data_IF_529743683841
#
_entry.id   IF_529743683841
#
_cell.length_a   1.000
_cell.length_b   1.000
_cell.length_c   1.000
_cell.angle_alpha   90.00
_cell.angle_beta   90.00
_cell.angle_gamma   90.00
#
_symmetry.space_group_name_H-M   'P 1'
#
loop_
_entity.id
_entity.type
_entity.pdbx_description
1 polymer ?
#
# COMPACT_ATOMS: atom_id res chain seq x y z
N UNK A 1 7.28 -11.16 6.01
CA UNK A 1 6.07 -10.70 5.74
C UNK A 1 5.87 -9.37 6.29
N UNK A 2 6.04 -8.81 7.72
CA UNK A 2 5.60 -7.84 8.23
C UNK A 2 6.17 -6.53 7.63
N UNK A 3 7.85 -6.94 7.39
CA UNK A 3 8.52 -5.77 6.77
C UNK A 3 8.20 -5.23 5.35
N UNK A 4 7.76 -6.08 5.09
CA UNK A 4 7.06 -5.87 3.19
C UNK A 4 5.92 -4.61 3.15
N UNK A 5 5.04 -5.47 3.82
CA UNK A 5 3.87 -4.56 4.41
C UNK A 5 4.05 -3.12 4.76
N UNK A 6 4.96 -3.09 5.87
CA UNK A 6 4.94 -1.99 6.84
C UNK A 6 5.71 -0.55 5.69
N UNK A 7 6.78 -1.29 4.50
CA UNK A 7 7.06 -0.55 3.48
C UNK A 7 6.08 0.43 2.62
N UNK A 8 5.52 -1.39 2.23
CA UNK A 8 4.49 -0.59 1.50
C UNK A 8 3.30 0.15 1.85
N UNK A 9 2.96 0.21 2.66
CA UNK A 9 2.22 0.88 3.59
C UNK A 9 2.42 2.70 3.63
N UNK A 10 3.89 2.70 4.01
CA UNK A 10 4.73 4.11 4.12
C UNK A 10 4.73 4.84 2.74
N UNK A 11 5.13 4.00 1.76
CA UNK A 11 5.05 4.41 0.29
C UNK A 11 3.49 4.94 -0.03
N UNK A 12 2.61 4.32 -0.05
CA UNK A 12 1.30 4.56 0.14
C UNK A 12 0.50 5.65 0.83
N UNK A 13 0.71 6.10 1.97
CA UNK A 13 0.87 7.41 2.56
C UNK A 13 1.72 8.08 2.39
N UNK A 14 3.08 8.24 1.90
CA UNK A 14 3.89 9.49 1.19
C UNK A 14 3.02 9.84 -0.11
N UNK A 15 2.34 8.37 -0.88
CA UNK A 15 2.16 9.15 -1.82
C UNK A 15 0.73 10.04 -1.57
N UNK A 16 0.03 9.70 -0.89
CA UNK A 16 -1.31 10.18 -0.57
C UNK A 16 -1.17 11.58 0.49
N UNK A 17 -0.08 11.75 0.82
CA UNK A 17 0.11 12.98 1.63
C UNK A 17 0.78 14.00 0.66
N UNK A 18 1.60 13.48 -0.34
CA UNK A 18 2.09 14.56 -1.85
C UNK A 18 1.10 14.56 -2.42
N UNK A 19 -0.43 14.41 -2.52
CA UNK A 19 -1.40 14.48 -2.95
C UNK A 19 -2.48 15.57 -1.83
N UNK A 20 -2.06 15.80 -1.19
CA UNK A 20 -2.71 16.74 0.09
C UNK A 20 -4.13 15.69 0.75
N UNK A 21 -4.36 14.75 0.90
CA UNK A 21 -5.26 13.82 1.60
C UNK A 21 -4.48 13.23 2.89
N UNK A 22 -5.15 13.37 3.93
CA UNK A 22 -5.05 12.70 5.44
C UNK A 22 -5.76 11.60 5.50
N UNK A 23 -6.38 10.73 4.71
CA UNK A 23 -6.50 9.54 5.36
C UNK A 23 -6.46 8.84 3.31
N UNK A 24 -6.42 7.28 3.52
CA UNK A 24 -6.30 6.20 2.70
C UNK A 24 -7.75 5.59 3.30
N UNK A 25 -8.62 5.18 2.64
CA UNK A 25 -9.73 4.43 2.59
C UNK A 25 -10.22 3.59 1.53
N UNK A 26 -10.84 1.86 1.79
CA UNK A 26 -11.01 1.42 0.89
C UNK A 26 -9.67 0.50 0.46
N UNK A 27 -8.83 0.54 1.38
CA UNK A 27 -7.45 -0.59 1.60
C UNK A 27 -7.52 -1.53 1.21
N UNK A 28 -6.67 -2.14 -0.04
CA UNK A 28 -6.90 -3.36 -0.74
C UNK A 28 -5.37 -4.17 -0.86
N UNK A 29 -4.91 -5.04 0.08
CA UNK A 29 -3.43 -5.89 0.05
C UNK A 29 -3.72 -7.07 -0.48
N UNK A 30 -2.60 -7.64 -1.62
CA UNK A 30 -2.70 -8.26 -2.17
C UNK A 30 -1.15 -9.05 -2.09
N UNK A 31 -1.16 -10.29 -2.12
CA UNK A 31 0.11 -11.19 -2.09
C UNK A 31 -0.06 -11.77 -3.38
N UNK A 32 0.97 -11.62 -3.71
CA UNK A 32 1.26 -12.31 -5.14
C UNK A 32 2.95 -13.07 -4.88
N UNK A 33 3.03 -14.47 -5.32
CA UNK A 33 4.40 -15.19 -5.56
C UNK A 33 4.49 -15.00 -6.85
N UNK A 34 5.42 -14.34 -7.45
CA UNK A 34 6.40 -13.93 -8.30
C UNK A 34 7.83 -14.81 -8.67
N UNK A 35 8.09 -14.50 -9.71
CA UNK A 35 9.33 -15.40 -10.10
C UNK A 35 9.19 -17.03 -10.45
N UNK A 36 10.17 -17.41 -11.48
CA UNK A 36 9.89 -18.69 -11.99
C UNK A 36 9.90 -19.77 -11.27
N UNK A 37 10.06 -19.76 -9.74
CA UNK A 37 10.06 -21.01 -8.91
C UNK A 37 9.34 -20.25 -8.10
N UNK A 38 8.67 -19.57 -7.83
CA UNK A 38 7.89 -18.95 -6.72
C UNK A 38 8.41 -18.63 -5.42
N UNK A 39 9.93 -18.11 -5.96
CA UNK A 39 11.01 -17.79 -4.58
C UNK A 39 10.47 -16.14 -3.89
N UNK A 40 9.55 -15.42 -4.98
CA UNK A 40 9.46 -13.80 -4.79
C UNK A 40 8.20 -13.64 -4.15
N UNK A 41 7.94 -13.01 -3.08
CA UNK A 41 6.18 -12.55 -2.34
C UNK A 41 6.72 -10.90 -2.79
N UNK A 42 5.41 -10.75 -3.87
CA UNK A 42 5.36 -8.96 -3.91
C UNK A 42 4.27 -8.88 -3.18
N UNK A 43 4.51 -7.74 -2.80
CA UNK A 43 3.06 -7.12 -1.42
C UNK A 43 2.56 -5.87 -2.19
N UNK A 44 1.41 -5.79 -2.83
CA UNK A 44 0.85 -4.67 -3.18
C UNK A 44 -0.30 -4.00 -2.68
N UNK A 45 -0.18 -2.97 -2.22
CA UNK A 45 -1.46 -1.99 -1.52
C UNK A 45 -2.00 -1.42 -2.18
N UNK A 46 -3.28 -0.80 -2.52
CA UNK A 46 -3.80 -0.37 -3.00
C UNK A 46 -5.30 0.34 -2.12
N UNK A 47 -5.74 1.86 -2.44
CA UNK A 47 -6.17 2.65 -1.97
C UNK A 47 -7.00 3.45 -2.46
N UNK A 48 -8.02 4.27 -1.71
CA UNK A 48 -8.45 5.86 -2.15
C UNK A 48 -7.96 6.73 -1.06
N UNK A 49 -7.08 7.76 -1.83
CA UNK A 49 -6.60 9.10 -0.98
C UNK A 49 -7.32 10.03 -0.81
N UNK A 50 -7.87 10.43 0.23
CA UNK A 50 -9.30 11.09 0.61
C UNK A 50 -8.82 12.37 1.61
N UNK A 51 -9.72 13.50 1.70
CA UNK A 51 -9.43 14.29 2.44
C UNK A 51 -10.69 14.73 3.74
N UNK A 52 -10.53 14.44 4.61
CA UNK A 52 -11.71 14.31 5.46
C UNK A 52 -11.98 15.72 6.17
N UNK A 53 -13.36 16.15 6.34
CA UNK A 53 -13.82 16.74 6.69
C UNK A 53 -14.03 17.15 8.67
N UNK A 54 -13.93 17.31 9.39
CA UNK A 54 -14.19 17.68 10.74
C UNK A 54 -15.39 18.14 11.12
#
# INVERSE_FOLDING_TARGET
LRKAREIAFQELGEQAKALGADAVVGIDIDYETVGKDGSMLMVSVSGTAVKTRR
#
